data_IF_467782443502
#
_entry.id   IF_467782443502
#
_cell.length_a   1.000
_cell.length_b   1.000
_cell.length_c   1.000
_cell.angle_alpha   90.00
_cell.angle_beta   90.00
_cell.angle_gamma   90.00
#
_symmetry.space_group_name_H-M   'P 1'
#
loop_
_entity.id
_entity.type
_entity.pdbx_description
1 polymer ?
#
# COMPACT_ATOMS: atom_id res chain seq x y z
N UNK A 1 18.14 9.35 21.21
CA UNK A 1 18.92 8.37 20.80
C UNK A 1 17.40 7.42 20.31
N UNK A 2 16.16 7.59 20.31
CA UNK A 2 14.88 6.42 20.09
C UNK A 2 14.78 6.80 19.14
N UNK A 3 14.79 8.44 18.29
CA UNK A 3 14.33 8.90 16.69
C UNK A 3 15.60 8.32 15.64
N UNK A 4 16.41 8.33 16.19
CA UNK A 4 17.95 7.97 15.20
C UNK A 4 17.90 6.41 14.60
N UNK A 5 16.89 5.48 15.62
CA UNK A 5 16.96 4.33 15.24
C UNK A 5 16.15 3.75 14.34
N UNK A 6 15.12 4.80 14.45
CA UNK A 6 13.60 4.31 14.09
C UNK A 6 13.88 4.42 12.40
N UNK A 7 14.54 5.90 11.87
CA UNK A 7 15.07 6.63 10.75
C UNK A 7 15.76 5.70 9.63
N UNK A 8 16.85 4.93 9.95
CA UNK A 8 17.68 3.78 9.49
C UNK A 8 16.46 2.54 8.92
N UNK A 9 15.19 2.51 9.75
CA UNK A 9 14.36 1.08 9.05
C UNK A 9 13.91 1.41 8.13
N UNK A 10 14.02 2.60 7.35
CA UNK A 10 12.96 2.81 6.00
C UNK A 10 11.62 2.86 6.63
N UNK A 11 11.27 3.56 8.26
CA UNK A 11 10.13 4.14 8.18
C UNK A 11 10.11 5.01 8.28
N UNK A 12 8.88 6.31 7.20
CA UNK A 12 8.42 7.36 7.24
C UNK A 12 7.18 7.97 7.86
N UNK A 13 6.49 6.89 8.88
CA UNK A 13 5.47 6.84 9.23
C UNK A 13 5.91 7.06 10.98
N UNK A 14 5.92 7.88 11.78
CA UNK A 14 6.67 7.82 13.03
C UNK A 14 5.43 7.86 13.90
N UNK A 15 5.18 6.93 15.06
CA UNK A 15 4.07 6.55 16.21
C UNK A 15 5.28 6.74 17.21
N UNK A 16 3.72 7.05 18.30
CA UNK A 16 4.12 7.77 19.94
C UNK A 16 4.74 6.54 20.15
N UNK A 17 5.83 6.41 21.14
CA UNK A 17 6.36 5.33 21.67
C UNK A 17 6.01 5.08 23.07
N UNK A 18 5.54 6.25 23.76
CA UNK A 18 4.80 6.46 25.07
C UNK A 18 4.33 5.00 25.56
N UNK A 19 4.08 4.32 26.66
CA UNK A 19 3.12 3.41 26.90
C UNK A 19 1.85 4.41 27.38
N UNK A 20 0.59 3.17 27.38
CA UNK A 20 -0.59 4.03 28.32
C UNK A 20 0.05 3.67 29.21
N UNK A 21 -0.93 4.78 30.16
CA UNK A 21 -0.60 5.05 31.98
C UNK A 21 -0.90 2.78 32.32
N UNK A 22 0.11 2.30 33.19
CA UNK A 22 -0.31 1.23 34.08
C UNK A 22 -0.04 -0.25 32.96
N UNK A 23 -0.37 0.15 31.28
CA UNK A 23 0.47 -1.28 30.74
C UNK A 23 1.22 -1.31 30.14
N UNK A 24 1.54 -2.49 29.21
CA UNK A 24 2.98 -2.58 28.55
C UNK A 24 2.79 -2.50 27.24
N UNK A 25 1.15 -1.68 26.58
CA UNK A 25 0.98 -1.50 25.55
C UNK A 25 1.21 0.11 25.17
N UNK A 26 2.20 -0.07 24.04
CA UNK A 26 2.64 1.39 23.40
C UNK A 26 0.66 2.53 22.47
N UNK A 27 1.04 3.59 23.01
CA UNK A 27 0.23 4.81 22.56
C UNK A 27 0.06 4.43 21.13
N UNK A 28 1.03 4.73 19.98
CA UNK A 28 0.85 4.10 18.84
C UNK A 28 0.26 5.08 18.08
N UNK A 29 0.21 6.53 18.17
CA UNK A 29 -0.47 7.70 17.48
C UNK A 29 0.70 8.27 17.00
N UNK A 30 -0.41 8.38 15.20
CA UNK A 30 0.82 9.17 14.31
C UNK A 30 1.28 10.01 15.19
N UNK A 31 2.73 10.56 15.14
CA UNK A 31 3.69 11.58 15.07
C UNK A 31 3.40 12.63 13.61
N UNK A 32 3.08 13.87 13.47
CA UNK A 32 3.76 14.60 13.22
C UNK A 32 4.62 14.95 12.83
N UNK A 33 4.96 15.97 11.58
CA UNK A 33 6.87 16.06 11.49
C UNK A 33 7.36 16.86 12.00
N UNK A 34 6.67 17.90 12.65
CA UNK A 34 6.58 18.79 13.74
C UNK A 34 7.08 18.61 14.85
N UNK A 35 6.48 17.14 15.27
CA UNK A 35 6.79 16.65 16.70
C UNK A 35 8.07 15.77 16.64
N UNK A 36 8.42 15.21 15.31
CA UNK A 36 9.46 14.29 15.75
C UNK A 36 10.26 15.04 15.18
N UNK A 37 10.53 16.04 14.25
CA UNK A 37 11.59 17.38 14.34
C UNK A 37 11.94 17.90 15.78
N UNK A 38 10.92 18.27 16.57
CA UNK A 38 11.29 19.08 17.78
C UNK A 38 11.98 17.64 19.18
N UNK A 39 11.40 16.62 18.45
CA UNK A 39 12.13 15.18 19.46
C UNK A 39 13.39 14.86 19.66
N UNK A 40 13.66 15.11 17.99
CA UNK A 40 14.76 13.95 17.42
C UNK A 40 16.29 15.05 17.32
N UNK A 41 16.29 16.54 17.89
CA UNK A 41 17.13 17.23 18.02
C UNK A 41 18.60 17.00 16.95
N UNK A 42 18.25 16.90 15.94
CA UNK A 42 19.05 16.57 14.53
C UNK A 42 19.80 17.57 14.16
N UNK A 43 21.30 17.41 13.80
CA UNK A 43 21.57 18.80 13.22
C UNK A 43 21.23 19.00 11.91
N UNK A 44 21.42 19.92 11.64
CA UNK A 44 21.34 20.61 10.26
C UNK A 44 21.48 19.38 8.87
N UNK A 45 22.70 19.22 8.65
CA UNK A 45 22.62 17.43 8.15
C UNK A 45 22.12 16.22 7.97
N UNK A 46 21.70 16.11 9.28
CA UNK A 46 21.25 14.88 9.47
C UNK A 46 19.87 15.21 9.27
N UNK A 47 19.19 16.55 9.95
CA UNK A 47 17.72 16.78 9.01
C UNK A 47 17.53 16.76 7.69
N UNK A 48 18.53 17.65 7.17
CA UNK A 48 18.49 17.60 5.36
C UNK A 48 18.59 16.17 5.20
N UNK A 49 19.28 15.26 5.72
CA UNK A 49 19.14 13.71 5.19
C UNK A 49 17.98 12.60 5.40
N UNK A 50 17.24 13.15 6.47
CA UNK A 50 16.04 12.97 7.13
C UNK A 50 14.59 13.00 6.48
N UNK A 51 14.78 14.59 6.15
CA UNK A 51 13.85 15.11 5.26
C UNK A 51 13.96 14.67 3.42
N UNK A 52 15.45 14.19 3.07
CA UNK A 52 15.36 13.92 1.61
C UNK A 52 14.81 12.02 1.82
N UNK A 53 15.09 11.52 2.69
CA UNK A 53 14.78 10.11 2.76
C UNK A 53 13.02 10.33 3.03
N UNK A 54 12.83 10.62 4.42
CA UNK A 54 10.72 11.24 3.86
C UNK A 54 10.47 11.18 2.74
N UNK A 55 10.72 12.13 2.17
CA UNK A 55 10.38 12.62 0.33
C UNK A 55 10.73 11.29 0.00
N UNK A 56 11.29 10.74 -0.15
CA UNK A 56 12.06 9.79 -1.07
C UNK A 56 10.17 8.68 -0.89
N UNK A 57 10.50 8.09 0.36
CA UNK A 57 9.63 6.93 0.61
C UNK A 57 8.10 7.25 0.68
N UNK A 58 7.78 8.43 0.74
CA UNK A 58 6.47 9.10 0.54
C UNK A 58 5.83 9.17 -0.82
N UNK A 59 7.14 9.52 -1.44
CA UNK A 59 6.97 9.31 -3.02
C UNK A 59 6.90 7.95 -3.63
N UNK A 60 7.71 7.44 -2.86
CA UNK A 60 7.85 5.84 -3.51
C UNK A 60 6.11 5.06 -3.15
N UNK A 61 5.16 5.85 -2.55
CA UNK A 61 3.86 5.01 -2.35
C UNK A 61 3.21 5.34 -3.44
N UNK A 62 3.75 6.93 -3.71
CA UNK A 62 2.45 7.36 -4.92
C UNK A 62 2.55 7.78 -6.43
N UNK A 63 4.15 8.02 -6.25
CA UNK A 63 4.64 8.26 -7.64
C UNK A 63 5.65 7.00 -7.75
N UNK A 64 5.43 6.35 -9.74
CA UNK A 64 6.43 5.47 -10.23
C UNK A 64 7.44 5.97 -10.65
N UNK A 65 8.68 6.65 -9.90
CA UNK A 65 9.58 7.35 -10.00
C UNK A 65 10.90 6.20 -10.15
N UNK A 66 12.15 6.48 -11.18
CA UNK A 66 13.42 5.40 -10.77
C UNK A 66 14.36 6.07 -11.07
N UNK A 67 15.50 6.03 -10.10
CA UNK A 67 16.51 6.50 -10.43
C UNK A 67 17.47 6.38 -11.64
N UNK A 68 17.78 7.99 -12.40
CA UNK A 68 18.88 7.55 -13.38
C UNK A 68 20.05 6.84 -13.57
N UNK A 69 20.01 5.62 -13.93
CA UNK A 69 21.20 4.80 -13.93
C UNK A 69 22.87 5.73 -14.27
N UNK A 70 22.45 7.34 -15.10
CA UNK A 70 23.73 7.49 -15.55
C UNK A 70 24.32 8.69 -14.70
N UNK A 71 23.29 9.44 -14.13
CA UNK A 71 23.26 10.59 -13.37
C UNK A 71 22.62 10.98 -11.92
N UNK A 72 22.03 9.70 -11.98
CA UNK A 72 21.39 9.66 -10.13
C UNK A 72 20.54 10.70 -9.91
N UNK A 73 20.10 11.56 -11.04
CA UNK A 73 18.73 11.75 -10.98
C UNK A 73 17.49 11.39 -11.07
N UNK A 74 16.03 11.64 -10.32
CA UNK A 74 15.11 11.21 -10.20
C UNK A 74 14.03 11.30 -11.26
N UNK A 75 13.53 10.01 -12.02
CA UNK A 75 12.98 10.33 -13.06
C UNK A 75 11.40 9.74 -13.32
N UNK A 76 10.66 10.23 -13.26
CA UNK A 76 9.14 10.31 -13.47
C UNK A 76 8.69 9.48 -15.01
N UNK A 77 8.02 8.71 -15.67
CA UNK A 77 7.81 8.17 -16.99
C UNK A 77 6.74 8.97 -17.03
N UNK A 78 6.15 9.52 -18.10
CA UNK A 78 5.19 10.30 -18.79
C UNK A 78 4.02 9.48 -19.28
N UNK A 79 5.07 8.51 -20.31
CA UNK A 79 4.24 7.22 -21.19
C UNK A 79 4.58 6.43 -20.28
N UNK A 80 3.65 5.85 -19.38
CA UNK A 80 3.33 3.89 -18.95
C UNK A 80 3.38 3.07 -20.39
N UNK A 81 2.84 3.54 -21.32
CA UNK A 81 3.54 2.67 -22.45
C UNK A 81 4.73 2.56 -23.21
N UNK A 82 5.49 3.07 -22.55
CA UNK A 82 6.93 3.06 -23.46
C UNK A 82 7.79 2.74 -22.46
N UNK A 83 8.55 1.68 -22.26
CA UNK A 83 9.43 1.22 -21.58
C UNK A 83 11.18 1.77 -21.87
N UNK A 84 11.19 2.39 -22.85
CA UNK A 84 12.17 3.55 -22.99
C UNK A 84 11.98 4.79 -22.85
N UNK A 85 13.33 4.96 -21.66
CA UNK A 85 12.90 6.34 -20.98
C UNK A 85 14.12 6.90 -21.44
N UNK A 86 14.11 8.66 -21.56
CA UNK A 86 14.74 9.51 -21.94
C UNK A 86 14.98 10.72 -20.72
N UNK A 87 16.48 10.62 -20.41
CA UNK A 87 16.86 11.20 -18.96
C UNK A 87 17.01 12.65 -19.64
N UNK A 88 16.33 13.79 -19.24
CA UNK A 88 16.20 15.47 -19.57
C UNK A 88 17.68 15.53 -18.98
N UNK A 89 18.19 15.70 -17.55
CA UNK A 89 19.15 15.98 -17.31
C UNK A 89 20.65 15.29 -17.65
N UNK A 90 20.47 14.16 -18.00
CA UNK A 90 21.57 13.79 -19.09
C UNK A 90 21.50 14.16 -20.58
N UNK A 91 20.64 14.36 -21.21
CA UNK A 91 20.43 15.03 -22.38
C UNK A 91 20.89 16.64 -22.29
N UNK A 92 20.42 17.51 -21.02
CA UNK A 92 21.35 18.42 -20.88
C UNK A 92 22.93 18.62 -20.79
N UNK A 93 23.25 17.47 -20.17
CA UNK A 93 24.78 17.23 -20.01
C UNK A 93 25.16 16.66 -20.89
N UNK A 94 24.49 16.49 -21.92
CA UNK A 94 25.52 16.05 -23.20
C UNK A 94 25.89 14.45 -23.33
N UNK A 95 25.42 13.84 -22.39
CA UNK A 95 26.14 12.34 -21.94
C UNK A 95 25.94 11.22 -23.20
N UNK A 96 26.45 10.89 -23.70
CA UNK A 96 26.20 9.94 -24.83
C UNK A 96 24.63 8.71 -24.38
N UNK A 97 25.01 8.18 -23.47
CA UNK A 97 24.04 7.38 -22.89
C UNK A 97 22.37 7.96 -21.82
N UNK A 98 21.70 8.68 -22.62
CA UNK A 98 20.52 9.27 -22.09
C UNK A 98 19.38 8.56 -22.14
N UNK A 99 19.10 7.46 -22.84
CA UNK A 99 17.88 6.38 -22.78
C UNK A 99 18.30 5.73 -22.37
N UNK A 100 17.53 5.01 -21.17
CA UNK A 100 17.29 3.32 -20.54
C UNK A 100 16.28 3.14 -20.88
N UNK A 101 16.18 0.94 -20.59
CA UNK A 101 14.94 0.47 -19.80
C UNK A 101 14.59 1.25 -18.64
N UNK A 102 13.31 0.92 -18.40
CA UNK A 102 12.44 1.65 -16.97
C UNK A 102 12.46 0.19 -16.10
N UNK A 103 12.33 -1.36 -16.82
CA UNK A 103 12.74 -2.30 -16.12
C UNK A 103 13.73 -2.23 -15.50
N UNK A 104 14.90 -3.07 -16.52
CA UNK A 104 16.69 -3.47 -16.12
C UNK A 104 17.02 -2.09 -16.17
N UNK A 105 16.81 -1.20 -16.04
CA UNK A 105 17.83 0.25 -15.90
C UNK A 105 18.95 -0.18 -16.69
N UNK A 106 19.31 -0.58 -17.64
CA UNK A 106 20.45 -0.58 -18.23
C UNK A 106 19.93 0.35 -20.06
N UNK A 107 20.87 0.10 -20.36
CA UNK A 107 21.08 1.24 -21.65
C UNK A 107 19.92 0.47 -22.73
N UNK A 108 19.16 1.09 -23.34
CA UNK A 108 17.88 0.81 -23.90
C UNK A 108 18.85 -0.01 -25.07
N UNK A 109 18.19 -0.78 -25.86
CA UNK A 109 18.39 -1.82 -26.79
C UNK A 109 16.70 -2.17 -27.29
N UNK A 110 16.79 -2.07 -28.89
CA UNK A 110 15.85 -2.50 -29.62
C UNK A 110 15.38 -1.30 -30.19
N UNK A 111 13.94 -1.78 -30.92
CA UNK A 111 13.37 -0.05 -31.10
C UNK A 111 12.14 0.23 -30.35
N UNK A 112 12.28 1.66 -30.20
CA UNK A 112 11.53 2.56 -29.51
C UNK A 112 10.15 3.41 -30.44
N UNK A 113 9.18 3.19 -29.84
CA UNK A 113 8.65 3.25 -28.08
C UNK A 113 8.31 1.68 -28.51
N UNK A 114 8.01 1.18 -27.22
CA UNK A 114 7.81 -0.43 -26.98
C UNK A 114 7.18 -0.35 -25.33
N UNK A 115 6.43 -1.64 -24.97
CA UNK A 115 5.51 -1.30 -24.48
C UNK A 115 5.99 -2.85 -22.89
N UNK A 116 6.40 -3.83 -24.20
CA UNK A 116 6.76 -5.34 -24.16
C UNK A 116 7.79 -5.69 -23.11
N UNK A 117 8.93 -5.14 -23.54
CA UNK A 117 10.25 -5.76 -23.05
C UNK A 117 11.47 -4.62 -23.74
N UNK A 118 12.30 -5.00 -23.44
CA UNK A 118 13.81 -4.51 -24.36
C UNK A 118 14.75 -5.35 -24.76
N UNK A 119 15.63 -5.32 -25.37
CA UNK A 119 15.87 -6.44 -26.13
C UNK A 119 17.52 -6.93 -25.33
N UNK A 120 17.40 -6.02 -24.35
CA UNK A 120 18.62 -6.58 -23.07
C UNK A 120 18.48 -8.21 -22.65
N UNK A 121 19.54 -8.70 -22.69
CA UNK A 121 19.50 -9.78 -22.08
C UNK A 121 18.86 -9.90 -20.22
N UNK A 122 18.47 -10.97 -20.10
CA UNK A 122 18.03 -11.16 -18.82
C UNK A 122 16.90 -9.86 -18.23
N UNK A 123 16.38 -9.22 -18.96
CA UNK A 123 15.30 -7.72 -19.09
C UNK A 123 14.24 -8.85 -18.40
N UNK A 124 13.79 -8.81 -17.11
CA UNK A 124 12.70 -8.86 -16.87
C UNK A 124 11.64 -8.00 -16.06
N UNK A 125 10.18 -8.10 -16.24
CA UNK A 125 9.51 -7.46 -15.47
C UNK A 125 9.22 -8.10 -14.30
N UNK A 126 9.99 -7.05 -12.99
CA UNK A 126 9.63 -7.57 -11.76
C UNK A 126 8.47 -7.28 -11.12
N UNK A 127 7.62 -6.96 -11.27
CA UNK A 127 6.41 -6.77 -10.71
C UNK A 127 5.30 -7.91 -11.02
N UNK A 128 5.37 -8.24 -12.51
CA UNK A 128 5.04 -9.02 -13.24
C UNK A 128 5.76 -10.45 -12.41
N UNK A 129 6.81 -10.88 -12.26
CA UNK A 129 7.18 -11.82 -11.43
C UNK A 129 7.10 -12.13 -10.23
N UNK A 130 6.92 -11.05 -9.56
CA UNK A 130 6.52 -10.86 -7.66
C UNK A 130 5.08 -11.56 -7.78
N UNK A 131 4.19 -10.92 -8.94
CA UNK A 131 2.59 -11.25 -8.86
C UNK A 131 2.52 -12.77 -9.49
N UNK A 132 3.58 -13.34 -10.15
CA UNK A 132 3.55 -14.79 -10.61
C UNK A 132 4.30 -15.57 -9.58
N UNK A 133 4.90 -15.38 -8.53
CA UNK A 133 5.68 -15.69 -7.46
C UNK A 133 5.46 -15.71 -5.81
N UNK A 134 4.84 -14.66 -6.10
CA UNK A 134 4.21 -14.28 -4.47
C UNK A 134 3.59 -15.61 -4.22
N UNK A 135 3.51 -15.72 -2.59
CA UNK A 135 3.19 -16.81 -1.72
C UNK A 135 1.54 -16.69 -1.18
N UNK A 136 0.66 -17.82 -1.46
CA UNK A 136 -0.59 -17.64 -1.20
C UNK A 136 -0.57 -17.37 -0.01
N UNK A 137 -1.80 -16.98 0.82
CA UNK A 137 -2.64 -16.45 2.26
C UNK A 137 -4.05 -16.89 1.57
N UNK A 138 -4.58 -17.66 3.18
CA UNK A 138 -6.34 -17.31 2.93
C UNK A 138 -6.65 -16.27 3.44
N UNK A 139 -7.67 -16.24 3.12
CA UNK A 139 -9.16 -15.11 3.63
C UNK A 139 -10.34 -15.90 4.30
N UNK A 140 -10.05 -16.26 5.44
CA UNK A 140 -10.83 -16.45 6.66
C UNK A 140 -12.27 -16.82 6.03
N UNK A 141 -12.42 -15.04 6.51
CA UNK A 141 -13.69 -14.31 5.89
C UNK A 141 -14.38 -14.97 4.89
N UNK A 142 -14.05 -15.41 3.70
CA UNK A 142 -14.49 -15.79 2.43
C UNK A 142 -14.63 -17.09 2.18
N UNK A 143 -15.49 -17.67 2.46
CA UNK A 143 -15.83 -19.18 2.49
C UNK A 143 -15.06 -19.54 1.05
N UNK A 144 -14.30 -20.96 0.78
CA UNK A 144 -13.67 -21.50 -0.23
C UNK A 144 -12.20 -20.71 -0.46
N UNK A 145 -11.92 -19.41 0.42
CA UNK A 145 -10.67 -19.09 -0.30
C UNK A 145 -9.61 -19.46 0.99
N UNK A 146 -9.02 -20.46 0.54
CA UNK A 146 -7.78 -21.30 1.98
C UNK A 146 -6.46 -20.71 0.83
N UNK A 147 -6.49 -21.23 -0.39
CA UNK A 147 -4.89 -20.06 -1.38
C UNK A 147 -5.60 -19.19 -1.98
N UNK A 148 -5.41 -18.12 -1.85
CA UNK A 148 -5.22 -17.33 -3.16
C UNK A 148 -3.96 -16.35 -3.13
N UNK A 149 -3.18 -16.05 -4.15
CA UNK A 149 -2.12 -14.61 -3.68
C UNK A 149 -2.16 -13.84 -3.03
N UNK A 150 -0.80 -13.92 -2.13
CA UNK A 150 -0.98 -12.43 -1.11
C UNK A 150 -0.56 -11.29 -2.09
N UNK A 151 -0.27 -10.66 -3.26
CA UNK A 151 -0.24 -9.72 -3.46
C UNK A 151 -1.03 -9.72 -4.57
N UNK A 152 -1.67 -8.58 -4.70
CA UNK A 152 -2.83 -8.59 -6.15
C UNK A 152 -1.79 -7.13 -6.95
N UNK A 153 -2.51 -6.88 -7.78
CA UNK A 153 -2.71 -5.64 -8.63
C UNK A 153 -3.76 -5.16 -8.61
N UNK A 154 -4.37 -3.83 -8.27
CA UNK A 154 -5.25 -2.99 -8.40
C UNK A 154 -6.04 -3.38 -10.03
N UNK A 155 -6.82 -3.07 -10.56
CA UNK A 155 -7.56 -3.59 -11.86
C UNK A 155 -7.64 -2.45 -12.48
N UNK A 156 -7.86 -1.20 -11.89
CA UNK A 156 -7.62 0.22 -12.38
C UNK A 156 -6.75 0.64 -12.96
N UNK A 157 -5.76 0.64 -11.64
CA UNK A 157 -4.28 1.28 -12.01
C UNK A 157 -3.01 0.62 -11.62
N UNK A 158 -2.76 -0.78 -12.01
CA UNK A 158 -1.76 -1.81 -11.40
C UNK A 158 -1.19 -1.89 -10.14
N UNK A 159 -1.78 -0.72 -9.36
CA UNK A 159 -0.73 -0.68 -7.87
C UNK A 159 -0.45 -2.11 -6.92
N UNK A 160 0.34 -2.38 -6.76
CA UNK A 160 -0.04 -4.06 -5.84
C UNK A 160 0.08 -3.67 -4.85
N UNK A 161 -1.17 -4.67 -3.71
CA UNK A 161 -1.92 -4.56 -2.39
C UNK A 161 -1.65 -5.77 -1.84
N UNK A 162 -1.62 -5.36 -0.61
CA UNK A 162 -1.66 -6.99 0.10
C UNK A 162 -2.97 -6.91 0.82
N UNK A 163 -3.64 -7.67 0.80
CA UNK A 163 -5.04 -7.87 2.12
C UNK A 163 -4.54 -7.97 3.61
N UNK A 164 -4.61 -7.52 4.41
CA UNK A 164 -4.26 -7.39 6.15
C UNK A 164 -4.79 -8.73 6.79
N UNK A 165 -6.01 -9.51 5.82
CA UNK A 165 -6.71 -10.90 6.48
C UNK A 165 -7.93 -10.69 7.70
N UNK A 166 -7.91 -9.28 7.67
CA UNK A 166 -9.07 -8.85 8.53
C UNK A 166 -10.41 -8.30 7.69
N UNK A 167 -11.66 -8.06 7.83
CA UNK A 167 -12.73 -7.27 7.50
C UNK A 167 -13.07 -8.21 6.31
N UNK A 168 -13.38 -7.46 5.00
CA UNK A 168 -14.23 -7.78 3.98
C UNK A 168 -13.30 -8.13 2.84
N UNK A 169 -13.25 -8.67 1.85
CA UNK A 169 -13.05 -9.40 0.65
C UNK A 169 -12.63 -8.23 -0.30
N UNK A 170 -13.86 -7.10 -0.26
CA UNK A 170 -12.91 -5.89 -0.68
C UNK A 170 -12.62 -4.91 -0.22
N UNK A 171 -11.17 -4.37 -0.75
CA UNK A 171 -10.73 -3.40 -0.22
C UNK A 171 -10.12 -2.25 -1.39
N UNK A 172 -9.78 -1.21 -0.41
CA UNK A 172 -9.77 0.39 -1.46
C UNK A 172 -8.27 0.06 -1.63
N UNK A 173 -8.12 0.55 -3.07
CA UNK A 173 -6.28 0.77 -3.30
C UNK A 173 -5.79 2.22 -3.02
N UNK A 174 -5.12 2.07 -2.20
CA UNK A 174 -4.39 3.21 -1.34
C UNK A 174 -3.86 4.48 -2.69
N UNK A 175 -3.85 3.90 -3.87
CA UNK A 175 -3.32 4.80 -5.30
C UNK A 175 -4.53 5.80 -5.50
N UNK A 176 -5.25 4.96 -6.36
CA UNK A 176 -6.70 5.23 -6.51
C UNK A 176 -7.80 5.50 -6.17
N UNK A 177 -8.11 5.07 -4.62
CA UNK A 177 -9.28 4.65 -4.16
C UNK A 177 -9.95 3.94 -4.33
N UNK A 178 -9.95 3.51 -5.67
CA UNK A 178 -11.26 2.63 -6.22
C UNK A 178 -11.11 1.50 -5.10
N UNK A 179 -12.67 0.89 -4.90
CA UNK A 179 -12.71 -0.44 -4.66
C UNK A 179 -13.04 -1.51 -5.27
N UNK A 180 -12.33 -2.53 -5.27
CA UNK A 180 -12.36 -3.92 -5.72
C UNK A 180 -12.14 -5.03 -4.87
N UNK A 181 -12.74 -6.83 -5.03
CA UNK A 181 -12.67 -7.52 -4.68
C UNK A 181 -10.98 -8.23 -4.71
N UNK A 182 -10.32 -8.54 -3.27
CA UNK A 182 -8.90 -8.94 -3.71
C UNK A 182 -8.86 -9.74 -4.41
N UNK A 183 -10.12 -10.78 -4.20
CA UNK A 183 -9.94 -12.55 -4.31
C UNK A 183 -10.10 -12.23 -6.06
N UNK A 184 -11.25 -12.09 -6.52
CA UNK A 184 -11.79 -12.33 -7.88
C UNK A 184 -11.24 -10.63 -8.83
N UNK A 185 -10.55 -9.71 -8.63
CA UNK A 185 -10.11 -8.36 -9.59
C UNK A 185 -11.33 -7.76 -10.21
N UNK A 186 -12.50 -8.40 -9.65
CA UNK A 186 -13.22 -7.40 -9.72
C UNK A 186 -13.80 -6.00 -9.26
N UNK A 187 -14.22 -4.93 -9.57
CA UNK A 187 -14.69 -3.66 -9.41
C UNK A 187 -16.04 -4.47 -7.91
N UNK A 188 -15.78 -3.59 -6.83
CA UNK A 188 -17.43 -3.87 -5.76
C UNK A 188 -18.45 -4.36 -6.48
N UNK A 189 -19.35 -3.33 -7.15
CA UNK A 189 -20.42 -3.30 -7.78
C UNK A 189 -20.74 -4.47 -8.65
N UNK A 190 -19.66 -4.99 -9.25
CA UNK A 190 -19.48 -6.40 -10.31
C UNK A 190 -19.63 -7.55 -9.38
N UNK A 191 -18.50 -7.30 -8.09
CA UNK A 191 -18.26 -8.55 -7.73
C UNK A 191 -19.81 -8.96 -6.90
N UNK A 192 -20.23 -7.96 -6.13
CA UNK A 192 -21.40 -8.13 -5.19
C UNK A 192 -22.79 -8.79 -6.37
N UNK A 193 -22.97 -8.85 -7.74
CA UNK A 193 -23.80 -8.90 -8.28
C UNK A 193 -23.71 -10.61 -8.23
N UNK A 194 -22.34 -11.47 -8.49
CA UNK A 194 -22.32 -12.70 -8.18
C UNK A 194 -21.72 -13.40 -6.75
N UNK A 195 -21.79 -12.10 -5.77
CA UNK A 195 -21.78 -12.58 -4.63
C UNK A 195 -22.45 -12.47 -3.58
N UNK A 196 -23.03 -13.47 -2.60
CA UNK A 196 -24.05 -12.99 -1.35
C UNK A 196 -22.93 -12.19 -0.92
N UNK A 197 -23.77 -11.19 -0.46
CA UNK A 197 -23.21 -9.95 1.12
C UNK A 197 -22.48 -10.81 2.17
N UNK A 198 -21.16 -10.44 2.53
CA UNK A 198 -21.03 -11.43 4.46
C UNK A 198 -22.14 -10.77 5.09
N UNK A 199 -22.40 -12.11 5.53
CA UNK A 199 -23.65 -12.48 6.27
C UNK A 199 -22.51 -12.39 7.65
N UNK A 200 -22.38 -11.77 8.39
CA UNK A 200 -21.76 -11.93 10.01
C UNK A 200 -22.79 -13.06 10.56
N UNK A 201 -21.77 -14.01 10.71
CA UNK A 201 -22.29 -15.09 11.60
C UNK A 201 -22.88 -14.55 13.43
N UNK A 202 -24.47 -14.57 12.74
CA UNK A 202 -25.12 -13.78 14.21
C UNK A 202 -24.74 -15.11 15.30
N UNK A 203 -24.24 -14.88 16.03
CA UNK A 203 -23.58 -15.59 17.17
C UNK A 203 -25.09 -16.48 17.66
N UNK A 204 -25.39 -17.75 17.60
CA UNK A 204 -26.57 -18.29 18.29
C UNK A 204 -26.74 -18.01 19.48
N UNK A 205 -27.45 -17.30 19.91
CA UNK A 205 -28.20 -16.89 21.63
C UNK A 205 -28.51 -18.50 21.66
N UNK A 206 -27.87 -19.17 22.41
CA UNK A 206 -28.20 -20.36 23.24
C UNK A 206 -29.68 -19.97 24.03
N UNK A 207 -30.74 -20.70 23.71
CA UNK A 207 -32.00 -20.54 24.19
C UNK A 207 -31.95 -21.21 25.72
N UNK A 208 -31.40 -20.24 26.88
CA UNK A 208 -32.09 -20.63 27.98
C UNK A 208 -33.27 -20.09 28.20
N UNK A 209 -34.50 -20.86 28.98
CA UNK A 209 -35.60 -20.87 29.10
C UNK A 209 -35.90 -19.84 30.67
N UNK A 210 -36.86 -19.05 30.43
CA UNK A 210 -37.11 -18.37 31.73
C UNK A 210 -38.12 -16.84 31.66
N UNK A 211 -39.42 -16.82 31.87
CA UNK A 211 -40.41 -16.19 32.06
C UNK A 211 -40.81 -14.86 31.97
N UNK A 212 -41.56 -14.37 32.11
CA UNK A 212 -42.42 -12.99 31.41
C UNK A 212 -42.45 -11.86 32.63
N UNK A 213 -42.40 -10.88 32.53
CA UNK A 213 -43.61 -9.67 32.60
C UNK A 213 -42.68 -8.19 32.27
N UNK A 214 -44.20 -7.89 31.72
CA UNK A 214 -44.55 -6.37 31.54
C UNK A 214 -43.97 -5.24 31.23
N UNK A 215 -44.02 -4.25 30.41
CA UNK A 215 -44.15 -2.53 30.29
C UNK A 215 -43.77 -1.42 31.09
N UNK A 216 -42.62 -0.87 30.77
CA UNK A 216 -42.74 0.60 30.31
C UNK A 216 -41.67 1.39 29.66
N UNK A 217 -42.06 2.09 28.97
CA UNK A 217 -41.19 3.45 28.63
C UNK A 217 -39.91 3.81 28.83
N UNK A 218 -39.30 4.41 27.67
CA UNK A 218 -38.26 5.75 27.82
C UNK A 218 -36.59 5.23 27.71
N UNK A 219 -36.37 6.00 26.95
CA UNK A 219 -34.67 6.78 26.80
C UNK A 219 -33.59 5.98 26.73
N UNK A 220 -33.17 5.62 25.31
CA UNK A 220 -32.07 6.92 24.70
C UNK A 220 -30.80 6.22 24.76
N UNK A 221 -30.35 5.56 24.60
CA UNK A 221 -28.67 5.82 24.53
C UNK A 221 -28.29 4.74 23.01
N UNK A 222 -28.14 5.32 22.27
CA UNK A 222 -27.42 5.20 21.07
C UNK A 222 -26.13 4.59 21.02
N UNK A 223 -25.69 3.99 21.58
CA UNK A 223 -24.47 3.43 21.86
C UNK A 223 -23.24 3.40 20.15
N UNK A 224 -23.11 4.41 19.70
CA UNK A 224 -22.68 4.30 18.44
C UNK A 224 -21.70 3.61 18.38
N UNK A 225 -21.56 1.71 18.06
CA UNK A 225 -20.05 1.04 17.59
C UNK A 225 -19.82 1.53 16.22
N UNK A 226 -18.48 1.58 15.81
CA UNK A 226 -18.40 1.99 14.33
C UNK A 226 -18.96 0.78 13.30
N UNK A 227 -20.01 0.50 13.17
CA UNK A 227 -20.76 -0.12 11.88
C UNK A 227 -19.47 0.31 10.66
N UNK A 228 -18.24 -0.65 10.46
CA UNK A 228 -17.99 -0.75 9.49
C UNK A 228 -18.53 -1.16 8.37
N UNK A 229 -19.89 -0.36 7.87
CA UNK A 229 -20.29 -0.54 6.46
C UNK A 229 -19.46 -0.87 5.67
N UNK A 230 -19.19 -2.09 4.58
CA UNK A 230 -18.94 -2.10 4.04
C UNK A 230 -20.20 -1.69 2.81
N UNK A 231 -20.32 -0.10 2.51
CA UNK A 231 -20.76 0.46 1.19
C UNK A 231 -19.70 0.28 0.23
#
# INVERSE_FOLDING_TARGET
MFVLRLTFQGQYKFKCPALKDGTLQQCGALWSYQEVRLLAVLTTAEMQHFEENIARLAATEYCDFKTCPGCKSFIEREDLTNLCVKCLVCAADQKTQIQFCWQCLKPWKGPAPRSDRCSNDGCINHDLELLRTCKTTSLPQVQGVDACPSIRACPTCGHKVEHDKTGCKNILCPRCQVEFCFVCLKLTPECQKTSSYFIPYQLTAVSGRGRKSTSRDLRTQVVMFPITICI
#
